data_IF_528160677396
#
_entry.id   IF_528160677396
#
_cell.length_a   1.000
_cell.length_b   1.000
_cell.length_c   1.000
_cell.angle_alpha   90.00
_cell.angle_beta   90.00
_cell.angle_gamma   90.00
#
_symmetry.space_group_name_H-M   'P 1'
#
loop_
_entity.id
_entity.type
_entity.pdbx_description
1 polymer ?
#
# COMPACT_ATOMS: atom_id res chain seq x y z
N UNK A 1 56.75 25.09 -63.43
CA UNK A 1 56.75 25.00 -61.95
C UNK A 1 56.36 26.41 -61.71
N UNK A 2 55.62 26.31 -60.30
CA UNK A 2 55.47 27.07 -59.13
C UNK A 2 53.88 28.06 -59.47
N UNK A 3 52.46 27.74 -59.35
CA UNK A 3 52.02 28.13 -57.55
C UNK A 3 51.68 29.17 -57.26
N UNK A 4 50.01 29.24 -57.36
CA UNK A 4 49.54 29.99 -55.96
C UNK A 4 47.89 29.76 -56.51
N UNK A 5 47.42 29.59 -55.20
CA UNK A 5 45.82 29.60 -55.22
C UNK A 5 45.19 30.91 -54.41
N UNK A 6 44.30 30.88 -54.74
CA UNK A 6 43.31 31.03 -53.09
C UNK A 6 41.75 29.97 -53.31
N UNK A 7 41.29 29.59 -52.35
CA UNK A 7 40.17 28.93 -51.32
C UNK A 7 39.36 30.42 -50.81
N UNK A 8 38.49 30.18 -50.23
CA UNK A 8 37.10 29.65 -50.34
C UNK A 8 35.57 30.03 -50.48
N UNK A 9 34.56 29.37 -50.63
CA UNK A 9 33.34 29.54 -49.70
C UNK A 9 32.11 28.64 -50.37
N UNK A 10 31.29 28.39 -49.02
CA UNK A 10 30.23 26.92 -49.38
C UNK A 10 29.10 27.00 -49.43
N UNK A 11 28.53 26.41 -49.87
CA UNK A 11 26.85 26.52 -50.07
C UNK A 11 26.17 25.03 -50.32
N UNK A 12 25.58 24.84 -49.24
CA UNK A 12 24.39 23.60 -48.84
C UNK A 12 24.95 22.21 -49.19
N UNK A 13 25.07 21.59 -48.09
CA UNK A 13 24.52 20.09 -47.84
C UNK A 13 22.94 20.20 -47.12
N UNK A 14 22.49 19.75 -47.49
CA UNK A 14 20.58 19.65 -46.95
C UNK A 14 20.64 18.66 -46.32
N UNK A 15 20.46 18.55 -45.20
CA UNK A 15 20.26 17.69 -44.25
C UNK A 15 19.28 16.71 -44.55
N UNK A 16 19.28 15.77 -44.65
CA UNK A 16 17.81 14.62 -44.21
C UNK A 16 17.41 14.81 -42.89
N UNK A 17 16.03 15.56 -43.07
CA UNK A 17 14.73 15.27 -42.01
C UNK A 17 14.68 13.52 -41.70
N UNK A 18 15.66 13.51 -40.25
CA UNK A 18 15.05 12.05 -39.67
C UNK A 18 13.73 12.09 -39.40
N UNK A 19 13.09 10.91 -40.22
CA UNK A 19 11.83 10.16 -39.96
C UNK A 19 11.75 9.57 -38.49
N UNK A 20 11.53 10.64 -37.48
CA UNK A 20 11.07 9.45 -36.08
C UNK A 20 9.83 9.20 -36.23
N UNK A 21 10.33 7.72 -36.51
CA UNK A 21 8.80 6.39 -36.33
C UNK A 21 8.02 6.56 -35.07
N UNK A 22 6.43 6.95 -35.64
CA UNK A 22 5.70 7.39 -34.68
C UNK A 22 5.66 5.65 -33.80
N UNK A 23 5.73 5.11 -33.82
CA UNK A 23 6.39 3.43 -33.08
C UNK A 23 7.04 3.53 -31.74
N UNK A 24 7.82 4.54 -31.38
CA UNK A 24 9.36 4.75 -30.48
C UNK A 24 8.27 5.63 -29.67
N UNK A 25 6.69 6.11 -29.57
CA UNK A 25 6.40 7.13 -28.44
C UNK A 25 4.98 6.64 -27.96
N UNK A 26 4.81 5.28 -28.19
CA UNK A 26 3.84 4.39 -27.53
C UNK A 26 4.13 3.69 -26.48
N UNK A 27 5.30 3.48 -26.25
CA UNK A 27 6.06 2.45 -24.62
C UNK A 27 6.47 3.60 -23.76
N UNK A 28 5.74 4.14 -23.54
CA UNK A 28 6.00 4.54 -22.04
C UNK A 28 5.36 3.27 -20.81
N UNK A 29 6.27 2.75 -20.66
CA UNK A 29 5.61 1.46 -19.42
C UNK A 29 4.57 2.24 -18.69
N UNK A 30 3.26 1.88 -18.60
CA UNK A 30 2.38 1.95 -18.17
C UNK A 30 3.08 1.83 -16.31
N UNK A 31 3.93 3.15 -15.79
CA UNK A 31 4.00 3.16 -14.14
C UNK A 31 3.64 2.79 -13.46
N UNK A 32 3.95 1.25 -13.31
CA UNK A 32 2.89 0.12 -11.90
C UNK A 32 2.53 1.07 -10.57
N UNK A 33 1.39 1.32 -10.37
CA UNK A 33 1.26 2.05 -9.13
C UNK A 33 2.54 2.04 -7.99
N UNK A 34 2.66 2.49 -7.54
CA UNK A 34 4.29 2.41 -6.16
C UNK A 34 3.51 1.67 -5.12
N UNK A 35 2.21 1.39 -5.07
CA UNK A 35 1.80 0.67 -4.05
C UNK A 35 1.79 -0.79 -4.20
N UNK A 36 0.92 -0.79 -5.51
CA UNK A 36 1.03 -2.22 -6.11
C UNK A 36 2.45 -2.99 -6.25
N UNK A 37 3.49 -2.43 -6.61
CA UNK A 37 5.04 -2.92 -6.31
C UNK A 37 5.53 -3.05 -5.01
N UNK A 38 5.01 -2.03 -4.07
CA UNK A 38 5.53 -2.25 -2.48
C UNK A 38 4.36 -3.63 -2.09
N UNK A 39 3.52 -3.71 -2.55
CA UNK A 39 2.78 -4.93 -2.25
C UNK A 39 2.59 -6.23 -2.64
N UNK A 40 3.84 -6.26 -3.77
CA UNK A 40 4.21 -7.51 -4.41
C UNK A 40 5.45 -7.65 -3.63
N UNK A 41 5.92 -6.43 -3.04
CA UNK A 41 7.47 -6.90 -2.18
C UNK A 41 7.03 -7.70 -0.91
N UNK A 42 5.66 -7.73 -0.46
CA UNK A 42 5.65 -8.29 0.88
C UNK A 42 5.18 -9.93 0.84
N UNK A 43 5.70 -10.40 1.87
CA UNK A 43 5.08 -11.51 2.30
C UNK A 43 4.44 -11.63 3.69
N UNK A 44 3.10 -12.26 3.52
CA UNK A 44 2.22 -12.21 5.02
C UNK A 44 2.48 -13.26 5.09
N UNK A 45 1.83 -13.59 6.66
CA UNK A 45 2.19 -14.43 7.78
C UNK A 45 0.69 -14.38 8.55
N UNK A 46 0.94 -15.15 9.53
CA UNK A 46 -0.54 -14.77 10.63
C UNK A 46 0.08 -16.05 11.27
N UNK A 47 0.06 -15.39 12.71
CA UNK A 47 -0.05 -16.33 14.09
C UNK A 47 -0.63 -16.08 15.17
N UNK A 48 -1.21 -16.62 15.86
CA UNK A 48 -2.36 -17.03 16.91
C UNK A 48 -1.50 -16.25 18.29
N UNK A 49 -1.77 -14.87 19.23
CA UNK A 49 -1.47 -14.96 20.37
C UNK A 49 -2.61 -14.99 21.50
N UNK A 50 -2.58 -15.71 22.79
CA UNK A 50 -3.48 -16.07 23.57
C UNK A 50 -2.82 -15.51 25.23
N UNK A 51 -2.84 -14.29 25.86
CA UNK A 51 -2.56 -13.79 27.29
C UNK A 51 -3.76 -14.40 28.01
N UNK A 52 -3.90 -15.30 29.05
CA UNK A 52 -4.53 -15.50 30.52
C UNK A 52 -5.22 -14.18 30.53
N UNK A 53 -6.94 -13.91 30.40
CA UNK A 53 -7.49 -13.34 30.69
C UNK A 53 -7.71 -12.13 29.72
N UNK A 54 -7.30 -12.34 28.37
CA UNK A 54 -7.44 -11.54 27.18
C UNK A 54 -8.22 -12.37 26.12
N UNK A 55 -8.62 -12.27 25.11
CA UNK A 55 -9.48 -12.13 24.44
C UNK A 55 -8.31 -12.92 23.05
N UNK A 56 -8.69 -14.17 22.38
CA UNK A 56 -7.22 -14.27 21.33
C UNK A 56 -7.37 -13.28 20.11
N UNK A 57 -5.98 -12.65 20.26
CA UNK A 57 -5.34 -11.79 18.58
C UNK A 57 -4.87 -12.55 17.74
N UNK A 58 -4.91 -11.97 16.52
CA UNK A 58 -4.36 -13.06 15.27
C UNK A 58 -3.50 -11.40 15.19
N UNK A 59 -1.82 -11.93 14.84
CA UNK A 59 -0.93 -11.40 14.60
C UNK A 59 -0.33 -11.39 13.60
N UNK A 60 -0.83 -10.46 12.62
CA UNK A 60 -0.61 -10.46 11.44
C UNK A 60 0.91 -10.07 10.98
N UNK A 61 1.59 -11.22 10.17
CA UNK A 61 3.14 -10.81 10.16
C UNK A 61 3.47 -10.14 8.47
N UNK A 62 4.18 -9.23 8.15
CA UNK A 62 4.19 -9.05 7.11
C UNK A 62 6.05 -8.63 6.99
N UNK A 63 5.99 -9.33 6.25
CA UNK A 63 8.11 -9.53 5.83
C UNK A 63 8.14 -8.85 4.84
N UNK A 64 9.17 -8.29 4.51
CA UNK A 64 9.33 -8.06 2.76
C UNK A 64 10.31 -9.45 2.16
N UNK A 65 10.42 -9.77 0.96
CA UNK A 65 10.81 -10.47 0.39
C UNK A 65 11.99 -10.32 -0.25
N UNK A 66 12.41 -8.96 -0.48
CA UNK A 66 13.69 -8.65 -0.63
C UNK A 66 14.24 -7.65 -0.05
N UNK A 67 15.08 -8.04 1.44
CA UNK A 67 15.52 -7.01 1.97
C UNK A 67 16.40 -6.12 1.35
N UNK A 68 16.81 -4.77 1.49
CA UNK A 68 17.89 -4.23 0.89
C UNK A 68 18.82 -4.58 1.97
N UNK A 69 20.16 -5.33 1.88
CA UNK A 69 21.47 -5.19 2.29
C UNK A 69 21.99 -4.29 3.41
N UNK A 70 20.87 -3.59 3.52
CA UNK A 70 21.39 -1.79 4.46
C UNK A 70 20.35 -1.91 5.44
N UNK A 71 19.24 -2.88 5.18
CA UNK A 71 18.04 -3.06 6.53
C UNK A 71 18.16 -4.45 7.49
N UNK A 72 18.02 -3.92 8.35
CA UNK A 72 18.16 -5.42 9.76
C UNK A 72 16.69 -5.71 9.19
N UNK A 73 16.70 -7.33 10.03
CA UNK A 73 15.30 -7.99 9.85
C UNK A 73 14.24 -7.56 10.27
N UNK A 74 14.76 -6.39 11.49
CA UNK A 74 13.70 -6.15 12.49
C UNK A 74 12.94 -4.66 11.51
N UNK A 75 14.04 -4.13 10.79
CA UNK A 75 13.16 -3.09 9.50
C UNK A 75 12.42 -3.43 8.64
N UNK A 76 12.72 -4.92 8.07
CA UNK A 76 12.06 -5.56 7.12
C UNK A 76 10.98 -6.20 7.18
N UNK A 77 10.34 -6.61 8.46
CA UNK A 77 9.48 -7.14 8.97
C UNK A 77 8.27 -6.12 10.46
N UNK A 78 7.59 -6.79 10.33
CA UNK A 78 6.37 -5.80 11.20
C UNK A 78 5.19 -6.63 11.57
N UNK A 79 4.78 -6.69 12.98
CA UNK A 79 3.44 -7.64 13.16
C UNK A 79 2.44 -6.63 13.98
N UNK A 80 1.26 -6.69 13.44
CA UNK A 80 0.11 -6.08 13.88
C UNK A 80 -0.63 -7.20 14.84
N UNK A 81 -0.99 -6.98 15.72
CA UNK A 81 -1.72 -7.62 16.90
C UNK A 81 -3.36 -7.43 16.88
N UNK A 82 -4.08 -8.08 15.99
CA UNK A 82 -5.49 -7.33 16.42
C UNK A 82 -6.58 -8.54 16.79
N UNK A 83 -7.73 -8.11 17.40
CA UNK A 83 -8.38 -8.62 17.52
C UNK A 83 -9.65 -8.99 16.26
N UNK A 84 -10.52 -10.02 16.49
CA UNK A 84 -10.73 -10.85 15.00
C UNK A 84 -12.25 -9.35 14.63
N UNK A 85 -12.63 -8.32 15.84
CA UNK A 85 -13.08 -7.73 14.80
C UNK A 85 -12.68 -6.83 13.94
N UNK A 86 -11.51 -6.23 14.21
CA UNK A 86 -10.64 -5.86 13.23
C UNK A 86 -11.03 -6.61 11.53
N UNK A 87 -10.88 -7.59 11.49
CA UNK A 87 -10.58 -8.10 10.22
C UNK A 87 -12.16 -8.27 9.46
N UNK A 88 -13.52 -8.13 10.99
CA UNK A 88 -14.60 -8.06 10.22
C UNK A 88 -15.21 -6.55 9.72
N UNK A 89 -13.96 -5.13 10.45
CA UNK A 89 -14.40 -4.07 9.75
C UNK A 89 -13.51 -3.55 8.63
N UNK A 90 -12.29 -5.05 8.45
CA UNK A 90 -11.68 -4.78 6.61
C UNK A 90 -12.93 -5.50 5.98
N UNK A 91 -13.28 -6.42 5.88
CA UNK A 91 -14.01 -7.48 5.25
C UNK A 91 -15.25 -6.54 4.83
N UNK A 92 -15.86 -5.84 6.12
CA UNK A 92 -16.94 -4.59 5.76
C UNK A 92 -16.47 -3.25 4.57
N UNK A 93 -15.33 -2.82 4.88
CA UNK A 93 -14.48 -1.80 4.15
C UNK A 93 -14.49 -2.65 2.76
N UNK A 94 -13.85 -3.65 2.28
CA UNK A 94 -13.62 -4.27 1.18
C UNK A 94 -14.44 -4.45 0.65
N UNK A 95 -15.92 -4.94 0.99
CA UNK A 95 -17.39 -5.44 -0.28
C UNK A 95 -17.71 -4.35 -0.26
N UNK A 96 -17.82 -2.86 0.53
CA UNK A 96 -18.18 -1.66 0.01
C UNK A 96 -17.44 -1.09 -1.17
N UNK A 97 -16.07 -1.18 -1.20
CA UNK A 97 -14.86 -0.83 -1.78
C UNK A 97 -15.17 -1.55 -3.23
N UNK A 98 -15.44 -2.40 -3.14
CA UNK A 98 -15.46 -4.08 -4.42
C UNK A 98 -16.72 -3.42 -5.61
N UNK A 99 -17.70 -2.88 -4.83
CA UNK A 99 -19.07 -2.35 -5.60
C UNK A 99 -19.92 -3.38 -6.27
N UNK A 100 -20.59 -3.91 -5.51
CA UNK A 100 -21.36 -5.28 -6.42
C UNK A 100 -22.50 -4.41 -7.35
N UNK A 101 -21.90 -4.48 -9.23
CA UNK A 101 -22.06 -4.65 -9.97
C UNK A 101 -21.04 -3.76 -10.85
N UNK A 102 -20.01 -3.70 -10.49
CA UNK A 102 -18.86 -3.16 -11.21
C UNK A 102 -18.72 -4.57 -12.03
N UNK A 103 -18.84 -3.62 -13.25
CA UNK A 103 -18.66 -4.73 -14.95
C UNK A 103 -16.70 -4.57 -15.36
N UNK A 104 -16.21 -5.41 -15.63
CA UNK A 104 -14.80 -5.07 -16.30
C UNK A 104 -14.23 -6.72 -16.43
N UNK A 105 -13.42 -6.90 -17.10
CA UNK A 105 -12.30 -7.87 -17.36
C UNK A 105 -11.82 -7.98 -16.32
N UNK A 106 -11.57 -7.59 -15.50
CA UNK A 106 -10.73 -8.05 -14.01
C UNK A 106 -11.55 -8.75 -13.04
N UNK A 107 -10.49 -9.28 -12.23
CA UNK A 107 -10.89 -10.18 -11.10
C UNK A 107 -12.03 -9.62 -9.88
N UNK A 108 -12.26 -8.26 -10.19
CA UNK A 108 -13.03 -7.96 -9.32
C UNK A 108 -14.76 -8.39 -8.73
N UNK A 109 -15.64 -8.94 -9.66
CA UNK A 109 -16.66 -9.41 -9.61
C UNK A 109 -16.07 -11.04 -8.48
N UNK A 110 -14.99 -11.98 -9.33
CA UNK A 110 -14.48 -12.79 -8.51
C UNK A 110 -14.22 -12.63 -6.74
N UNK A 111 -13.40 -11.29 -6.87
CA UNK A 111 -12.99 -10.95 -5.34
C UNK A 111 -13.70 -10.81 -4.47
N UNK A 112 -14.75 -9.65 -4.67
CA UNK A 112 -16.24 -9.45 -3.78
C UNK A 112 -17.34 -10.71 -3.76
N UNK A 113 -16.74 -12.11 -4.41
CA UNK A 113 -17.57 -13.40 -3.98
C UNK A 113 -16.77 -14.21 -2.78
N UNK A 114 -15.33 -14.13 -3.29
CA UNK A 114 -14.06 -14.48 -2.62
C UNK A 114 -14.24 -13.81 -0.72
N UNK A 115 -14.36 -12.45 -0.65
CA UNK A 115 -14.38 -11.62 0.42
C UNK A 115 -15.66 -11.91 1.11
N UNK A 116 -16.82 -12.21 0.12
CA UNK A 116 -18.10 -12.36 0.65
C UNK A 116 -18.27 -13.46 1.29
N UNK A 117 -17.82 -14.62 0.75
CA UNK A 117 -18.28 -15.81 1.15
C UNK A 117 -17.18 -16.63 1.91
N UNK A 118 -15.90 -16.51 1.59
CA UNK A 118 -14.83 -17.29 2.22
C UNK A 118 -14.59 -16.42 3.71
N UNK A 119 -14.34 -15.41 3.70
CA UNK A 119 -13.90 -14.18 4.60
C UNK A 119 -14.67 -14.69 5.76
N UNK A 120 -13.83 -15.03 7.03
CA UNK A 120 -14.48 -15.69 8.21
C UNK A 120 -15.19 -14.84 9.11
N UNK A 121 -16.56 -15.25 9.10
CA UNK A 121 -17.63 -14.13 10.09
C UNK A 121 -17.41 -14.38 11.33
N UNK A 122 -17.69 -13.52 11.66
CA UNK A 122 -18.33 -13.27 13.64
C UNK A 122 -19.26 -14.17 13.88
N UNK A 123 -18.72 -15.04 14.57
CA UNK A 123 -19.94 -16.17 15.33
C UNK A 123 -20.09 -15.76 16.64
N UNK A 124 -21.57 -15.29 16.62
CA UNK A 124 -21.79 -14.84 17.66
C UNK A 124 -21.81 -15.45 19.17
N UNK A 125 -22.14 -17.20 19.13
CA UNK A 125 -22.15 -18.20 20.22
C UNK A 125 -20.66 -18.78 20.12
N UNK A 126 -20.72 -19.88 20.99
CA UNK A 126 -19.82 -20.69 20.94
C UNK A 126 -18.33 -20.39 21.69
N UNK A 127 -17.92 -21.12 22.48
CA UNK A 127 -16.26 -21.28 23.29
C UNK A 127 -15.01 -21.16 22.39
N UNK A 128 -14.37 -20.39 22.63
CA UNK A 128 -13.37 -20.33 21.67
C UNK A 128 -12.50 -21.53 22.46
N UNK A 129 -12.40 -22.29 21.26
CA UNK A 129 -11.43 -23.53 20.94
C UNK A 129 -9.99 -23.25 20.27
N UNK A 130 -8.96 -24.01 20.55
CA UNK A 130 -8.24 -23.63 20.26
C UNK A 130 -8.33 -24.10 18.58
N UNK A 131 -9.08 -25.43 17.89
CA UNK A 131 -9.36 -25.77 16.62
C UNK A 131 -10.06 -25.06 16.08
N UNK A 132 -11.21 -23.84 16.98
CA UNK A 132 -12.04 -23.21 15.97
C UNK A 132 -10.69 -22.04 15.44
N UNK A 133 -10.23 -21.33 16.79
CA UNK A 133 -9.06 -20.60 16.33
C UNK A 133 -8.45 -20.41 15.62
N UNK A 134 -7.78 -22.04 14.89
CA UNK A 134 -6.88 -22.44 14.05
C UNK A 134 -7.30 -21.94 12.62
N UNK A 135 -8.51 -22.99 12.53
CA UNK A 135 -9.14 -22.88 11.20
C UNK A 135 -9.27 -21.35 10.95
N UNK A 136 -8.95 -20.28 12.35
CA UNK A 136 -9.99 -18.80 11.83
C UNK A 136 -8.93 -18.23 11.44
N UNK A 137 -7.48 -18.31 11.63
CA UNK A 137 -6.41 -18.01 11.36
C UNK A 137 -6.16 -18.24 10.06
N UNK A 138 -6.02 -19.75 9.83
CA UNK A 138 -5.90 -20.39 8.36
C UNK A 138 -6.79 -19.36 7.64
N UNK A 139 -7.89 -19.18 7.35
CA UNK A 139 -8.80 -18.57 6.52
C UNK A 139 -8.58 -17.32 6.85
N UNK A 140 -8.39 -16.69 7.42
CA UNK A 140 -7.53 -15.23 7.53
C UNK A 140 -6.68 -14.84 6.42
N UNK A 141 -5.73 -15.90 7.07
CA UNK A 141 -4.37 -15.49 6.11
C UNK A 141 -4.65 -15.93 4.43
N UNK A 142 -5.21 -16.85 4.59
CA UNK A 142 -5.49 -17.27 3.15
C UNK A 142 -6.62 -15.85 2.19
N UNK A 143 -7.45 -15.23 2.89
CA UNK A 143 -8.24 -13.96 2.16
C UNK A 143 -6.94 -13.48 2.29
N UNK A 144 -6.23 -12.97 3.33
CA UNK A 144 -5.45 -12.10 2.66
C UNK A 144 -4.48 -12.07 1.91
N UNK A 145 -3.96 -13.25 1.79
CA UNK A 145 -2.99 -13.70 0.45
C UNK A 145 -3.77 -13.80 -0.70
N UNK A 146 -4.84 -13.82 -0.51
CA UNK A 146 -5.50 -13.95 -2.30
C UNK A 146 -5.82 -12.74 -2.68
N UNK A 147 -6.56 -11.48 -1.49
CA UNK A 147 -6.77 -9.89 -1.86
C UNK A 147 -5.44 -9.55 -2.37
N UNK A 148 -4.02 -9.82 -1.90
CA UNK A 148 -2.66 -9.38 -2.65
C UNK A 148 -2.93 -9.45 -3.53
N UNK A 149 -2.82 -11.07 -3.81
CA UNK A 149 -2.30 -11.85 -5.37
C UNK A 149 -3.34 -10.99 -6.55
N UNK A 150 -4.47 -10.89 -6.18
CA UNK A 150 -5.67 -10.55 -6.98
C UNK A 150 -4.82 -8.81 -7.31
N UNK A 151 -4.64 -8.27 -6.05
CA UNK A 151 -4.39 -6.51 -6.37
C UNK A 151 -2.90 -6.71 -7.06
N UNK A 152 -1.90 -7.46 -6.98
CA UNK A 152 -0.68 -7.28 -7.78
C UNK A 152 -0.39 -8.11 -9.04
N UNK A 153 -1.81 -8.71 -9.87
CA UNK A 153 -2.37 -9.70 -10.92
C UNK A 153 -1.85 -8.54 -11.79
N UNK A 154 -1.17 -8.23 -12.57
CA UNK A 154 -0.91 -7.53 -13.88
C UNK A 154 -2.36 -7.14 -14.59
N UNK A 155 -3.13 -8.62 -15.04
CA UNK A 155 -4.32 -8.19 -15.37
C UNK A 155 -5.59 -7.27 -14.65
N UNK A 156 -5.30 -7.14 -13.82
CA UNK A 156 -6.46 -6.36 -12.58
C UNK A 156 -5.94 -5.15 -12.93
N UNK A 157 -4.73 -4.41 -12.51
CA UNK A 157 -4.55 -3.01 -12.99
C UNK A 157 -5.10 -2.17 -13.41
N UNK A 158 -5.99 -2.59 -14.89
CA UNK A 158 -6.87 -1.04 -15.18
C UNK A 158 -8.46 -1.06 -14.95
N UNK A 159 -8.27 -1.83 -13.57
CA UNK A 159 -9.73 -1.73 -13.40
C UNK A 159 -9.32 -0.87 -11.98
N UNK A 160 -10.31 0.48 -12.11
CA UNK A 160 -10.28 1.25 -10.97
C UNK A 160 -10.59 1.35 -9.70
N UNK A 161 -11.91 -0.04 -9.73
CA UNK A 161 -12.44 -0.28 -8.37
C UNK A 161 -10.74 -1.16 -7.05
N UNK A 162 -10.07 -1.62 -8.08
CA UNK A 162 -9.52 -2.56 -7.55
C UNK A 162 -8.12 -1.77 -6.88
N UNK A 163 -7.53 -0.83 -7.99
CA UNK A 163 -6.42 0.24 -8.42
C UNK A 163 -6.51 1.23 -6.90
N UNK A 164 -8.06 1.61 -7.12
CA UNK A 164 -8.53 3.24 -5.76
C UNK A 164 -8.58 2.11 -4.64
N UNK A 165 -10.17 2.33 -4.25
CA UNK A 165 -10.66 2.17 -3.18
C UNK A 165 -10.50 0.48 -2.31
N UNK A 166 -9.89 -0.65 -2.93
CA UNK A 166 -9.16 -1.51 -2.76
C UNK A 166 -7.78 -1.98 -2.16
N UNK A 167 -7.59 -0.86 -3.24
CA UNK A 167 -5.78 -1.04 -3.04
C UNK A 167 -5.66 -0.62 -1.72
N UNK A 168 -6.30 1.04 -1.82
CA UNK A 168 -6.13 1.88 -0.32
C UNK A 168 -6.49 1.16 0.85
N UNK A 169 -7.63 0.79 0.97
CA UNK A 169 -8.00 0.05 2.06
C UNK A 169 -7.37 -1.39 2.77
N UNK A 170 -7.09 -2.13 2.08
CA UNK A 170 -5.51 -3.34 1.96
C UNK A 170 -4.67 -2.83 2.80
N UNK A 171 -4.03 -1.87 1.40
CA UNK A 171 -2.45 -1.04 1.97
C UNK A 171 -2.49 -0.37 3.25
N UNK A 172 -3.66 0.30 3.68
CA UNK A 172 -3.63 0.72 4.76
C UNK A 172 -3.92 0.00 5.83
N UNK A 173 -4.74 -1.01 5.71
CA UNK A 173 -4.53 -2.37 6.77
C UNK A 173 -3.52 -3.06 7.12
N UNK A 174 -2.55 -2.68 6.02
CA UNK A 174 -1.14 -3.54 6.23
C UNK A 174 -0.27 -2.78 7.20
N UNK A 175 -0.22 -1.61 6.61
CA UNK A 175 0.58 -1.01 7.04
C UNK A 175 0.11 -0.10 8.59
N UNK A 176 -0.81 -0.33 8.80
CA UNK A 176 -1.65 -0.15 10.69
C UNK A 176 -1.53 1.02 11.24
N UNK A 177 -1.85 1.31 12.40
CA UNK A 177 -1.97 2.27 13.27
C UNK A 177 -0.06 1.68 13.82
N UNK A 178 0.48 2.67 13.95
CA UNK A 178 1.76 2.17 14.11
C UNK A 178 1.85 2.79 15.64
N UNK A 179 0.84 2.93 16.32
CA UNK A 179 0.50 3.55 17.40
C UNK A 179 0.57 1.65 18.78
N UNK A 180 0.44 0.67 18.55
CA UNK A 180 0.63 -0.23 19.29
C UNK A 180 2.29 -0.86 19.42
N UNK A 181 3.25 -0.22 19.31
CA UNK A 181 4.73 0.20 19.69
C UNK A 181 4.99 1.35 20.07
N UNK A 182 4.81 0.94 21.36
CA UNK A 182 5.33 2.26 22.34
C UNK A 182 4.49 2.16 24.14
N UNK A 183 5.15 0.98 24.66
CA UNK A 183 5.83 1.73 25.82
C UNK A 183 6.92 1.71 26.20
N UNK A 184 7.53 1.63 25.60
CA UNK A 184 9.39 1.90 25.46
C UNK A 184 9.86 2.84 24.33
N UNK A 185 9.78 4.13 25.32
CA UNK A 185 10.39 5.39 24.35
C UNK A 185 11.92 5.57 24.24
N UNK A 186 11.77 4.99 22.70
CA UNK A 186 12.99 5.76 22.18
C UNK A 186 12.85 6.65 21.43
N UNK A 187 13.24 7.36 22.02
CA UNK A 187 13.47 9.23 21.03
C UNK A 187 14.39 8.68 20.01
N UNK A 188 13.57 8.89 18.51
CA UNK A 188 15.06 9.30 17.52
C UNK A 188 15.04 10.43 17.82
N UNK A 189 16.67 10.63 17.87
CA UNK A 189 17.72 11.61 17.94
C UNK A 189 17.18 12.45 16.28
N UNK A 190 16.62 12.60 15.75
CA UNK A 190 17.31 13.41 14.34
C UNK A 190 18.63 14.15 14.01
N UNK A 191 19.02 13.59 13.40
CA UNK A 191 20.26 14.26 12.92
C UNK A 191 20.13 16.09 12.73
N UNK A 192 21.17 16.63 13.81
CA UNK A 192 20.87 18.23 13.21
C UNK A 192 21.60 18.40 12.03
N UNK A 193 20.84 19.09 11.29
CA UNK A 193 21.18 19.92 9.93
C UNK A 193 20.80 21.31 9.94
N UNK A 194 21.43 22.30 10.04
CA UNK A 194 21.29 23.78 9.85
C UNK A 194 22.30 23.78 8.67
N UNK A 195 21.00 24.01 7.56
CA UNK A 195 21.41 24.66 6.02
C UNK A 195 20.13 24.85 5.41
N UNK A 196 19.74 26.25 5.82
CA UNK A 196 19.50 27.54 4.92
C UNK A 196 19.29 26.85 3.59
N UNK A 197 18.11 26.65 2.60
CA UNK A 197 17.71 27.59 1.24
C UNK A 197 16.05 27.17 1.25
N UNK A 198 15.29 28.02 1.21
CA UNK A 198 14.07 27.76 0.53
C UNK A 198 13.44 26.70 -0.13
N UNK A 199 12.29 26.74 -0.36
CA UNK A 199 11.58 26.27 -1.32
C UNK A 199 10.35 26.21 -1.34
N UNK A 200 8.67 26.79 -1.62
CA UNK A 200 7.58 26.46 -1.24
C UNK A 200 7.44 24.91 -1.26
N UNK A 201 6.04 24.56 -0.50
CA UNK A 201 5.39 23.62 -1.25
C UNK A 201 4.10 23.48 -0.29
N UNK A 202 2.97 23.72 -0.97
CA UNK A 202 1.74 24.69 -0.26
C UNK A 202 0.67 23.23 0.64
N UNK A 203 0.87 22.06 1.10
CA UNK A 203 0.73 20.85 1.53
C UNK A 203 0.19 21.40 3.02
N UNK A 204 1.24 22.00 3.54
CA UNK A 204 0.95 22.66 5.16
C UNK A 204 0.26 22.68 5.76
N UNK A 205 -1.09 23.79 4.95
CA UNK A 205 -2.03 24.28 5.15
C UNK A 205 -3.50 23.97 5.09
N UNK A 206 -3.74 22.29 4.79
CA UNK A 206 -4.91 21.59 4.76
C UNK A 206 -4.92 20.82 6.58
N UNK A 207 -3.74 20.68 7.17
CA UNK A 207 -4.06 20.02 8.14
C UNK A 207 -3.86 20.87 9.88
N UNK A 208 -3.82 21.78 9.07
CA UNK A 208 -4.51 23.51 10.92
C UNK A 208 -5.84 23.35 11.09
N UNK A 209 -6.51 22.84 10.50
CA UNK A 209 -8.03 23.81 10.16
C UNK A 209 -8.92 22.87 11.04
N UNK A 210 -8.17 21.36 11.96
CA UNK A 210 -9.60 19.99 12.58
C UNK A 210 -9.25 20.16 13.97
N UNK A 211 -8.25 21.61 14.84
CA UNK A 211 -7.72 21.25 15.80
C UNK A 211 -8.37 22.87 16.98
N UNK A 212 -9.24 23.34 16.54
CA UNK A 212 -9.30 24.51 16.95
C UNK A 212 -10.99 24.71 17.57
N UNK A 213 -11.43 23.19 17.58
CA UNK A 213 -13.04 23.29 18.25
C UNK A 213 -13.44 22.25 19.24
N UNK A 214 -12.43 22.53 19.84
CA UNK A 214 -12.47 21.31 21.42
C UNK A 214 -12.27 21.89 22.90
N UNK A 215 -11.94 23.06 22.60
CA UNK A 215 -11.70 24.08 24.06
C UNK A 215 -12.42 25.16 24.18
N UNK A 216 -13.65 25.52 24.30
CA UNK A 216 -14.39 26.53 25.22
C UNK A 216 -15.96 26.09 25.48
N UNK A 217 -15.68 25.49 26.69
CA UNK A 217 -17.22 25.39 27.20
C UNK A 217 -17.08 23.87 28.07
N UNK A 218 -16.30 24.54 29.48
CA UNK A 218 -16.75 23.55 30.95
C UNK A 218 -16.22 24.88 31.75
N UNK A 219 -16.92 25.61 32.26
CA UNK A 219 -17.20 26.65 33.40
C UNK A 219 -18.22 28.20 33.17
N UNK A 220 -19.22 27.32 33.94
CA UNK A 220 -20.13 28.26 34.85
C UNK A 220 -20.98 27.34 35.40
N UNK A 221 -20.84 27.67 36.87
CA UNK A 221 -21.37 27.33 38.42
C UNK A 221 -21.78 28.84 38.54
#
# INVERSE_FOLDING_TARGET
MIRGTPSPSPGSQASPASSMSLKSLLHTPLAEPELVVWLRDLALDMTTSHKPHQHVRFELVVRRKHPKAQLSVEAASWTHSRPFSDYGALRKNLLRELQPGHNCSAECKWLYTVVKQHFPKTQTTFALCTFKTERRRAALLRAMTTIQSTLVTHGNHGCKVLMGGVLDTFSTFLVGDRTSLSTTTTSLALPNRQGLLGLSSSLGRRLARLRSLSRVRANAR
#
